data_IF_878332203399
#
_entry.id   IF_878332203399
#
_cell.length_a   1.000
_cell.length_b   1.000
_cell.length_c   1.000
_cell.angle_alpha   90.00
_cell.angle_beta   90.00
_cell.angle_gamma   90.00
#
_symmetry.space_group_name_H-M   'P 1'
#
loop_
_entity.id
_entity.type
_entity.pdbx_description
1 polymer ?
#
# COMPACT_ATOMS: atom_id res chain seq x y z
N UNK A 1 -30.78 57.67 -36.18
CA UNK A 1 -29.52 56.83 -36.68
C UNK A 1 -28.60 57.32 -36.37
N UNK A 2 -27.53 56.24 -35.59
CA UNK A 2 -26.13 56.57 -35.33
C UNK A 2 -26.16 56.60 -33.88
N UNK A 3 -26.01 55.92 -32.51
CA UNK A 3 -26.11 55.83 -31.35
C UNK A 3 -26.64 54.16 -30.52
N UNK A 4 -26.01 53.64 -31.28
CA UNK A 4 -26.35 52.45 -30.74
C UNK A 4 -25.17 51.15 -30.81
N UNK A 5 -23.71 51.83 -30.94
CA UNK A 5 -22.93 50.89 -31.07
C UNK A 5 -21.66 51.34 -30.50
N UNK A 6 -21.38 51.12 -29.41
CA UNK A 6 -20.34 51.17 -28.61
C UNK A 6 -20.94 51.01 -27.23
N UNK A 7 -20.55 50.02 -26.58
CA UNK A 7 -21.06 50.08 -25.00
C UNK A 7 -21.15 48.32 -25.19
N UNK A 8 -20.18 47.59 -25.46
CA UNK A 8 -20.42 46.12 -24.81
C UNK A 8 -19.00 45.57 -24.72
N UNK A 9 -18.12 46.19 -24.06
CA UNK A 9 -17.00 45.81 -23.90
C UNK A 9 -15.82 45.99 -22.76
N UNK A 10 -17.04 45.79 -21.59
CA UNK A 10 -16.31 46.35 -20.43
C UNK A 10 -16.92 45.19 -19.51
N UNK A 11 -16.93 43.94 -19.54
CA UNK A 11 -16.92 43.19 -18.29
C UNK A 11 -16.71 41.54 -18.42
N UNK A 12 -15.36 41.60 -18.86
CA UNK A 12 -14.42 40.39 -18.68
C UNK A 12 -13.38 40.42 -17.71
N UNK A 13 -13.95 40.85 -16.57
CA UNK A 13 -13.04 40.62 -15.33
C UNK A 13 -11.84 39.66 -15.74
N UNK A 14 -10.45 40.26 -15.42
CA UNK A 14 -9.43 39.27 -15.62
C UNK A 14 -9.69 38.78 -14.90
N UNK A 15 -9.42 37.39 -14.92
CA UNK A 15 -9.41 36.34 -14.15
C UNK A 15 -7.84 36.45 -13.67
N UNK A 16 -7.56 37.09 -12.63
CA UNK A 16 -6.20 36.93 -11.89
C UNK A 16 -5.96 35.55 -11.21
N UNK A 17 -5.55 34.53 -12.08
CA UNK A 17 -4.47 33.85 -11.94
C UNK A 17 -4.10 33.41 -10.31
N UNK A 18 -3.77 34.24 -10.06
CA UNK A 18 -2.38 34.55 -8.82
C UNK A 18 -3.61 34.04 -7.58
N UNK A 19 -5.78 34.05 -7.30
CA UNK A 19 -5.90 34.08 -6.50
C UNK A 19 -6.34 32.85 -5.67
N UNK A 20 -5.96 32.04 -6.52
CA UNK A 20 -5.76 30.67 -5.77
C UNK A 20 -4.98 29.85 -4.98
N UNK A 21 -4.22 31.20 -4.01
CA UNK A 21 -3.58 31.22 -3.56
C UNK A 21 -4.32 30.42 -1.88
N UNK A 22 -3.83 28.81 -1.58
CA UNK A 22 -4.47 28.19 -0.17
C UNK A 22 -4.03 29.12 0.57
N UNK A 23 -4.91 29.99 1.19
CA UNK A 23 -5.30 30.93 2.17
C UNK A 23 -5.43 30.43 3.62
N UNK A 24 -6.06 29.39 3.15
CA UNK A 24 -6.08 28.41 4.58
C UNK A 24 -4.95 27.94 5.11
N UNK A 25 -4.17 27.78 6.44
CA UNK A 25 -3.48 26.53 6.79
C UNK A 25 -3.69 25.20 6.69
N UNK A 26 -3.60 24.04 5.81
CA UNK A 26 -4.18 23.07 6.00
C UNK A 26 -4.31 22.17 7.33
N UNK A 27 -3.16 22.69 8.53
CA UNK A 27 -2.52 22.14 9.54
C UNK A 27 -2.54 23.69 10.66
N UNK A 28 -3.95 23.20 11.80
CA UNK A 28 -3.56 24.56 12.79
C UNK A 28 -2.31 24.55 13.20
N UNK A 29 -1.97 25.32 13.76
CA UNK A 29 -0.45 25.97 14.65
C UNK A 29 -0.63 25.11 15.78
N UNK A 30 -1.53 23.89 16.36
CA UNK A 30 -0.93 23.00 17.45
C UNK A 30 -0.40 21.95 16.67
N UNK A 31 -0.91 21.24 15.50
CA UNK A 31 -0.75 20.30 14.77
C UNK A 31 0.68 20.87 14.19
N UNK A 32 1.16 21.60 13.40
CA UNK A 32 2.27 21.86 13.51
C UNK A 32 3.13 21.79 14.08
N UNK A 33 2.94 21.96 15.66
CA UNK A 33 3.85 21.74 16.72
C UNK A 33 3.72 20.14 17.39
N UNK A 34 2.72 19.79 17.13
CA UNK A 34 2.81 18.14 17.41
C UNK A 34 3.62 17.45 16.07
N UNK A 35 3.90 17.71 14.72
CA UNK A 35 4.75 17.58 13.95
C UNK A 35 5.94 17.77 13.90
N UNK A 36 6.68 18.68 14.41
CA UNK A 36 7.74 19.23 14.73
C UNK A 36 8.53 18.56 16.03
N UNK A 37 7.40 17.95 17.12
CA UNK A 37 7.80 16.79 18.10
C UNK A 37 7.70 15.80 18.01
N UNK A 38 7.21 15.43 16.35
CA UNK A 38 7.09 13.97 16.16
C UNK A 38 8.63 13.22 16.08
N UNK A 39 8.73 12.40 16.81
CA UNK A 39 10.09 11.72 16.53
C UNK A 39 9.58 10.35 16.11
N UNK A 40 10.39 10.06 14.97
CA UNK A 40 10.15 8.33 14.15
C UNK A 40 11.11 7.06 15.73
N UNK A 41 10.21 6.38 15.78
CA UNK A 41 9.81 4.92 16.67
C UNK A 41 9.37 3.99 16.07
N UNK A 42 10.05 3.02 15.98
CA UNK A 42 9.74 1.87 15.14
C UNK A 42 10.24 0.31 15.92
N UNK A 43 10.02 -0.59 16.15
CA UNK A 43 10.28 -1.93 16.92
C UNK A 43 10.41 -3.15 15.94
N UNK A 44 10.75 -3.61 15.51
CA UNK A 44 11.60 -4.93 14.40
C UNK A 44 11.67 -5.92 14.77
N UNK A 45 11.20 -6.96 14.50
CA UNK A 45 11.24 -8.68 15.02
C UNK A 45 11.74 -9.05 14.20
N UNK A 46 11.35 -8.40 12.82
CA UNK A 46 11.60 -9.61 11.62
C UNK A 46 12.17 -10.21 11.16
N UNK A 47 12.10 -11.92 11.00
CA UNK A 47 12.59 -12.60 10.40
C UNK A 47 14.01 -12.87 9.38
N UNK A 48 13.69 -12.05 8.30
CA UNK A 48 13.89 -11.89 6.91
C UNK A 48 15.09 -10.10 7.43
N UNK A 49 14.63 -9.32 7.93
CA UNK A 49 15.30 -8.52 8.41
C UNK A 49 16.74 -8.03 8.48
N UNK A 50 17.43 -9.25 9.27
CA UNK A 50 19.06 -9.01 10.03
C UNK A 50 19.73 -9.87 8.68
N UNK A 51 18.80 -10.34 7.55
CA UNK A 51 19.53 -10.95 6.90
C UNK A 51 19.59 -10.37 5.00
N UNK A 52 18.71 -9.42 5.70
CA UNK A 52 18.77 -8.30 4.29
C UNK A 52 19.88 -7.17 4.17
N UNK A 53 20.15 -6.69 6.13
CA UNK A 53 20.78 -5.74 6.08
C UNK A 53 22.43 -5.58 5.55
N UNK A 54 22.73 -6.62 5.40
CA UNK A 54 23.83 -6.53 4.55
C UNK A 54 24.09 -6.09 2.90
N UNK A 55 22.84 -6.54 2.51
CA UNK A 55 22.15 -6.32 1.16
C UNK A 55 21.46 -4.52 1.31
N UNK A 56 21.19 -4.14 2.30
CA UNK A 56 20.72 -2.81 1.89
C UNK A 56 21.42 -1.97 2.48
N UNK A 57 22.49 -2.06 3.34
CA UNK A 57 23.91 -1.22 3.50
C UNK A 57 24.42 -1.08 2.80
N UNK A 58 25.04 -1.94 1.82
CA UNK A 58 26.12 -2.29 0.45
C UNK A 58 24.73 -1.14 -0.70
N UNK A 59 23.43 -1.39 -0.84
CA UNK A 59 23.05 -0.66 -1.84
C UNK A 59 22.73 0.55 -1.33
N UNK A 60 22.62 0.99 0.07
CA UNK A 60 22.71 2.65 0.30
C UNK A 60 24.46 3.60 0.38
N UNK A 61 25.34 2.00 0.38
CA UNK A 61 26.73 3.03 -0.01
C UNK A 61 26.68 3.28 -1.29
N UNK A 62 26.12 2.44 -2.17
CA UNK A 62 25.98 2.79 -3.43
C UNK A 62 25.66 3.88 -3.99
N UNK A 63 24.94 4.21 -3.24
CA UNK A 63 23.36 5.37 -3.26
C UNK A 63 24.33 6.52 -3.41
N UNK A 64 23.96 7.69 -4.78
CA UNK A 64 25.03 8.77 -4.49
C UNK A 64 24.16 10.08 -3.29
N UNK A 65 24.89 10.67 -2.74
CA UNK A 65 24.66 11.25 -1.81
C UNK A 65 23.53 12.51 -2.36
N UNK A 66 23.60 12.82 -3.92
CA UNK A 66 22.79 13.82 -3.90
C UNK A 66 21.51 13.44 -4.18
N UNK A 67 21.28 12.37 -4.28
CA UNK A 67 19.93 11.48 -4.94
C UNK A 67 19.18 11.46 -2.95
N UNK A 68 18.00 12.14 -3.28
CA UNK A 68 17.14 12.29 -2.38
C UNK A 68 16.31 11.04 -2.12
N UNK A 69 15.68 11.08 -0.68
CA UNK A 69 15.16 9.80 -0.43
C UNK A 69 13.75 9.76 -0.82
N UNK A 70 13.14 10.64 -0.70
CA UNK A 70 11.97 10.78 -1.70
C UNK A 70 11.86 10.38 -3.02
N UNK A 71 12.86 10.34 -3.78
CA UNK A 71 13.00 10.32 -4.99
C UNK A 71 13.46 8.82 -5.34
N UNK A 72 14.28 8.20 -4.22
CA UNK A 72 14.12 6.77 -3.98
C UNK A 72 12.76 5.90 -4.16
N UNK A 73 12.05 6.32 -2.89
CA UNK A 73 10.75 6.10 -2.59
C UNK A 73 9.78 6.02 -4.00
N UNK A 74 9.78 7.05 -4.40
CA UNK A 74 8.98 7.54 -5.75
C UNK A 74 9.88 6.20 -6.88
N UNK A 75 10.75 6.18 -7.08
CA UNK A 75 11.28 5.33 -7.88
C UNK A 75 11.14 3.73 -7.49
N UNK A 76 10.90 3.30 -6.32
CA UNK A 76 10.66 2.01 -5.85
C UNK A 76 9.19 1.63 -6.57
N UNK A 77 8.13 2.70 -6.16
CA UNK A 77 6.93 2.70 -6.31
C UNK A 77 6.33 2.86 -7.87
N UNK A 78 6.91 3.66 -8.55
CA UNK A 78 7.00 3.71 -10.35
C UNK A 78 7.21 2.33 -10.50
N UNK A 79 8.42 1.47 -10.44
CA UNK A 79 8.70 0.25 -10.70
C UNK A 79 7.61 -0.75 -10.35
N UNK A 80 6.90 -0.88 -9.45
CA UNK A 80 6.28 -1.63 -8.87
C UNK A 80 4.86 -1.19 -9.57
N UNK A 81 4.70 -0.32 -9.44
CA UNK A 81 3.11 0.38 -10.48
C UNK A 81 3.38 -0.24 -11.84
N UNK A 82 4.05 -0.37 -12.55
CA UNK A 82 4.65 -0.38 -14.14
C UNK A 82 4.70 -1.96 -13.98
N UNK A 83 5.43 -2.63 -13.64
CA UNK A 83 5.49 -4.19 -13.96
C UNK A 83 4.12 -5.08 -13.25
N UNK A 84 3.44 -4.26 -12.56
CA UNK A 84 1.84 -4.62 -12.06
C UNK A 84 1.25 -4.43 -13.06
N UNK A 85 0.95 -2.97 -13.95
CA UNK A 85 0.23 -3.03 -14.93
C UNK A 85 0.43 -3.40 -16.47
N UNK A 86 1.56 -3.91 -16.49
CA UNK A 86 1.94 -5.04 -17.66
C UNK A 86 1.50 -6.39 -17.29
N UNK A 87 1.61 -6.74 -16.08
CA UNK A 87 0.76 -8.27 -15.70
C UNK A 87 -0.70 -7.92 -15.87
N UNK A 88 -1.12 -7.23 -15.56
CA UNK A 88 -2.68 -6.58 -15.57
C UNK A 88 -3.18 -6.40 -17.10
N UNK A 89 -2.48 -6.07 -17.75
CA UNK A 89 -2.24 -6.10 -19.26
C UNK A 89 -3.14 -7.19 -19.85
N UNK A 90 -2.23 -8.01 -19.45
CA UNK A 90 -2.02 -9.72 -19.79
C UNK A 90 -3.69 -10.16 -19.10
N UNK A 91 -4.40 -10.18 -18.02
CA UNK A 91 -4.86 -10.61 -17.20
C UNK A 91 -5.53 -9.64 -16.46
N UNK A 92 -6.64 -8.52 -17.15
CA UNK A 92 -7.15 -7.82 -16.65
C UNK A 92 -8.55 -8.44 -15.55
N UNK A 93 -8.46 -9.07 -16.05
CA UNK A 93 -9.69 -10.07 -15.04
C UNK A 93 -9.61 -10.59 -14.04
N UNK A 94 -7.89 -10.74 -13.92
CA UNK A 94 -7.28 -12.13 -13.27
C UNK A 94 -7.97 -13.48 -13.68
N UNK A 95 -8.39 -13.96 -14.36
CA UNK A 95 -8.92 -15.34 -14.87
C UNK A 95 -7.83 -16.09 -15.88
N UNK A 96 -7.19 -15.46 -16.48
CA UNK A 96 -6.53 -15.73 -17.57
C UNK A 96 -4.84 -15.68 -17.16
N UNK A 97 -4.03 -17.26 -17.68
CA UNK A 97 -2.90 -16.66 -17.29
C UNK A 97 -1.78 -15.76 -17.86
N UNK A 98 -1.51 -15.69 -17.01
CA UNK A 98 -0.33 -14.39 -17.85
C UNK A 98 0.71 -15.07 -18.10
N UNK A 99 1.36 -14.55 -18.96
CA UNK A 99 2.59 -14.68 -19.59
C UNK A 99 4.06 -14.88 -18.26
N UNK A 100 4.61 -16.46 -18.07
CA UNK A 100 5.68 -16.37 -17.12
C UNK A 100 6.40 -15.25 -16.73
N UNK A 101 6.93 -14.36 -18.01
CA UNK A 101 7.97 -13.59 -17.69
C UNK A 101 7.31 -11.90 -17.21
N UNK A 102 6.12 -12.11 -17.18
CA UNK A 102 5.70 -11.18 -16.67
C UNK A 102 5.44 -11.10 -15.02
N UNK A 103 5.08 -12.59 -14.74
CA UNK A 103 4.93 -13.30 -13.49
C UNK A 103 6.98 -12.38 -12.67
N UNK A 104 7.65 -12.83 -13.66
CA UNK A 104 9.32 -12.68 -13.39
C UNK A 104 9.67 -11.71 -13.17
N UNK A 105 9.08 -10.64 -14.25
CA UNK A 105 9.18 -9.15 -14.19
C UNK A 105 8.10 -8.67 -12.66
N UNK A 106 7.02 -9.16 -12.41
CA UNK A 106 6.90 -8.59 -10.85
C UNK A 106 7.49 -8.73 -9.85
N UNK A 107 8.04 -10.32 -9.98
CA UNK A 107 8.68 -10.47 -8.77
C UNK A 107 10.42 -9.83 -8.48
N UNK A 108 10.59 -9.15 -9.87
CA UNK A 108 11.61 -8.80 -10.03
C UNK A 108 11.71 -7.51 -9.64
N UNK A 109 10.67 -6.64 -9.98
CA UNK A 109 10.11 -5.46 -9.73
C UNK A 109 9.48 -5.16 -7.83
N UNK A 110 9.24 -6.47 -7.25
CA UNK A 110 8.82 -5.92 -6.12
C UNK A 110 10.08 -6.08 -5.04
N UNK A 111 10.68 -6.78 -6.39
CA UNK A 111 12.62 -7.34 -5.31
C UNK A 111 13.53 -5.78 -5.47
N UNK A 112 13.24 -5.12 -6.21
CA UNK A 112 13.35 -3.58 -6.55
C UNK A 112 12.84 -2.56 -5.83
N UNK A 113 11.49 -2.66 -5.79
CA UNK A 113 10.73 -1.78 -4.75
C UNK A 113 11.50 -1.96 -3.46
N UNK A 114 11.19 -3.42 -3.06
CA UNK A 114 11.43 -3.76 -1.16
C UNK A 114 12.94 -3.24 -0.87
N UNK A 115 13.62 -3.18 -2.09
CA UNK A 115 15.13 -3.00 -1.80
C UNK A 115 15.44 -1.45 -1.94
N UNK A 116 14.77 -0.71 -2.74
CA UNK A 116 14.76 1.12 -2.46
C UNK A 116 13.60 1.22 -1.68
N UNK A 117 13.11 0.76 -0.94
CA UNK A 117 12.35 0.97 0.37
C UNK A 117 13.22 0.92 1.33
N UNK A 118 13.40 -0.24 1.44
CA UNK A 118 14.48 -0.19 2.74
C UNK A 118 15.96 0.44 3.08
N UNK A 119 15.61 1.63 2.02
CA UNK A 119 17.17 2.38 1.84
C UNK A 119 16.70 3.38 2.24
N UNK A 120 15.84 4.26 1.96
CA UNK A 120 15.37 5.25 1.82
C UNK A 120 15.55 6.01 3.18
N UNK A 121 15.04 5.34 4.03
CA UNK A 121 15.18 5.81 5.46
C UNK A 121 17.07 5.87 5.71
N UNK A 122 17.60 4.95 5.19
CA UNK A 122 18.94 4.88 5.35
C UNK A 122 19.75 5.47 4.79
N UNK A 123 19.21 6.01 3.55
CA UNK A 123 19.96 7.29 2.82
C UNK A 123 19.27 8.81 3.55
N UNK A 124 18.02 8.82 4.22
CA UNK A 124 17.96 10.03 4.98
C UNK A 124 19.09 10.09 5.88
N UNK A 125 19.29 9.16 6.32
CA UNK A 125 20.16 9.17 8.28
C UNK A 125 21.70 9.77 7.32
N UNK A 126 22.28 8.80 6.12
CA UNK A 126 23.34 9.13 5.55
C UNK A 126 23.72 10.78 5.77
N UNK A 127 21.89 11.21 4.69
CA UNK A 127 22.32 12.78 4.19
C UNK A 127 21.98 13.74 5.65
N UNK A 128 21.84 13.35 6.69
CA UNK A 128 21.04 14.01 7.42
C UNK A 128 19.86 14.91 7.42
N UNK A 129 19.06 14.23 6.22
CA UNK A 129 17.50 14.89 5.50
C UNK A 129 15.97 14.19 6.22
N UNK A 130 16.39 13.76 7.21
CA UNK A 130 15.44 12.61 8.18
C UNK A 130 14.07 13.94 8.49
N UNK A 131 13.27 13.53 8.31
CA UNK A 131 11.86 14.55 8.61
C UNK A 131 10.41 13.50 8.55
N UNK A 132 9.85 14.17 9.54
CA UNK A 132 8.04 13.40 9.45
C UNK A 132 7.74 13.20 8.59
N UNK A 133 7.77 14.37 7.69
CA UNK A 133 7.24 14.47 6.61
C UNK A 133 7.62 13.15 5.25
N UNK A 134 9.12 13.28 5.23
CA UNK A 134 9.82 12.00 4.63
C UNK A 134 8.69 10.80 5.25
N UNK A 135 8.83 10.62 6.30
CA UNK A 135 8.59 9.45 6.74
C UNK A 135 7.00 9.08 6.39
N UNK A 136 6.20 10.15 6.27
CA UNK A 136 4.68 10.08 6.29
C UNK A 136 4.55 9.96 4.06
N UNK A 137 5.61 10.51 3.67
CA UNK A 137 5.56 10.23 2.31
C UNK A 137 5.72 8.84 1.75
N UNK A 138 6.68 8.62 2.45
CA UNK A 138 7.20 6.64 2.33
C UNK A 138 6.16 5.93 2.61
N UNK A 139 5.65 5.99 3.81
CA UNK A 139 4.64 5.47 4.22
C UNK A 139 2.81 5.40 3.63
N UNK A 140 2.74 6.69 2.79
CA UNK A 140 1.87 6.92 1.90
C UNK A 140 2.35 5.70 0.84
N UNK A 141 3.29 6.54 0.06
CA UNK A 141 3.84 5.38 -1.20
C UNK A 141 3.85 4.07 -0.63
N UNK A 142 4.23 3.45 0.05
CA UNK A 142 3.82 1.59 0.52
C UNK A 142 2.13 1.50 0.35
N UNK A 143 1.29 2.67 1.21
CA UNK A 143 0.41 2.44 1.38
C UNK A 143 -0.32 2.25 -0.32
N UNK A 144 0.02 3.20 -1.79
CA UNK A 144 -0.44 2.80 -3.09
C UNK A 144 0.17 1.46 -3.49
N UNK A 145 1.61 1.10 -2.93
CA UNK A 145 2.12 -0.04 -3.47
C UNK A 145 1.28 -0.80 -2.98
N UNK A 146 0.96 -1.34 -1.73
CA UNK A 146 0.45 -2.55 -1.36
C UNK A 146 -1.29 -2.98 -1.90
N UNK A 147 -1.81 -2.15 -2.83
CA UNK A 147 -3.12 -2.25 -3.80
C UNK A 147 -2.17 -2.77 -4.88
N UNK A 148 -1.46 -2.46 -5.69
CA UNK A 148 -0.81 -3.21 -6.55
C UNK A 148 0.06 -4.47 -6.12
N UNK A 149 0.76 -4.88 -5.07
CA UNK A 149 1.48 -6.14 -4.86
C UNK A 149 0.46 -7.08 -4.16
N UNK A 150 -0.98 -6.74 -4.13
CA UNK A 150 -1.97 -7.36 -3.51
C UNK A 150 -2.58 -8.00 -4.61
N UNK A 151 -2.72 -7.08 -5.60
CA UNK A 151 -3.46 -6.86 -6.85
C UNK A 151 -2.81 -8.40 -7.42
N UNK A 152 -1.40 -7.97 -8.03
CA UNK A 152 -0.52 -8.81 -8.47
C UNK A 152 -0.47 -10.37 -8.19
N UNK A 153 -0.53 -10.66 -6.95
CA UNK A 153 -0.48 -11.73 -6.39
C UNK A 153 -2.07 -12.80 -6.55
N UNK A 154 -2.91 -11.66 -6.41
CA UNK A 154 -4.05 -12.36 -6.95
C UNK A 154 -4.04 -13.00 -8.38
N UNK A 155 -3.44 -11.98 -9.32
CA UNK A 155 -3.74 -12.43 -10.96
C UNK A 155 -2.78 -13.06 -10.70
N UNK A 156 -1.61 -13.42 -10.49
CA UNK A 156 -0.42 -14.30 -10.42
C UNK A 156 -1.14 -15.97 -10.51
N UNK A 157 -1.70 -15.91 -9.03
CA UNK A 157 -2.78 -17.18 -8.61
C UNK A 157 -4.19 -17.38 -9.34
N UNK A 158 -4.31 -16.72 -10.44
CA UNK A 158 -5.65 -16.62 -10.95
C UNK A 158 -6.97 -16.66 -10.00
N UNK A 159 -7.09 -15.73 -8.91
CA UNK A 159 -7.75 -15.27 -8.19
C UNK A 159 -9.01 -15.13 -8.98
N UNK A 160 -9.07 -14.24 -9.98
CA UNK A 160 -10.05 -13.47 -10.88
C UNK A 160 -11.27 -14.75 -11.12
N UNK A 161 -10.81 -16.00 -11.25
CA UNK A 161 -11.89 -17.03 -11.08
C UNK A 161 -13.00 -17.22 -10.09
N UNK A 162 -12.61 -16.19 -8.69
CA UNK A 162 -13.24 -16.52 -7.33
C UNK A 162 -13.32 -14.76 -6.99
N UNK A 163 -14.21 -13.80 -7.92
CA UNK A 163 -13.64 -12.50 -7.67
C UNK A 163 -13.93 -11.96 -6.33
N UNK A 164 -15.01 -12.56 -5.40
CA UNK A 164 -15.48 -12.46 -4.14
C UNK A 164 -13.73 -12.55 -3.54
N UNK A 165 -13.34 -13.44 -3.28
CA UNK A 165 -11.76 -13.91 -2.87
C UNK A 165 -10.83 -13.00 -3.22
N UNK A 166 -10.88 -12.77 -4.50
CA UNK A 166 -9.81 -11.66 -5.08
C UNK A 166 -10.13 -10.24 -4.01
N UNK A 167 -11.35 -9.53 -4.05
CA UNK A 167 -11.81 -8.64 -3.19
C UNK A 167 -11.70 -8.91 -1.52
N UNK A 168 -12.13 -9.98 -1.46
CA UNK A 168 -11.61 -9.43 0.17
C UNK A 168 -10.16 -10.37 0.81
N UNK A 169 -9.22 -10.30 -0.30
CA UNK A 169 -7.50 -10.81 -0.31
C UNK A 169 -7.22 -8.95 -0.54
N UNK A 170 -7.54 -8.35 -1.29
CA UNK A 170 -6.39 -7.34 -1.72
C UNK A 170 -7.13 -6.09 -0.45
N UNK A 171 -8.57 -6.20 -0.50
CA UNK A 171 -8.73 -5.51 1.12
C UNK A 171 -8.50 -5.75 2.03
N UNK A 172 -8.35 -7.20 2.83
CA UNK A 172 -7.26 -7.75 3.61
C UNK A 172 -5.99 -7.25 3.41
N UNK A 173 -5.13 -6.53 2.51
CA UNK A 173 -4.07 -6.28 2.49
C UNK A 173 -3.95 -5.06 3.04
N UNK A 174 -5.00 -4.16 2.01
CA UNK A 174 -5.04 -2.67 2.62
C UNK A 174 -5.33 -2.49 4.28
N UNK A 175 -6.36 -3.58 4.43
CA UNK A 175 -6.99 -3.60 5.90
C UNK A 175 -5.44 -3.80 7.10
N UNK A 176 -4.61 -4.51 6.55
CA UNK A 176 -3.76 -5.07 7.69
C UNK A 176 -2.27 -3.47 7.25
N UNK A 177 -2.25 -3.14 6.19
CA UNK A 177 -1.39 -2.05 6.06
C UNK A 177 -1.61 -0.65 7.17
N UNK A 178 -3.45 -0.24 7.04
CA UNK A 178 -4.50 0.14 7.81
C UNK A 178 -4.39 -0.10 9.27
N UNK A 179 -4.16 -1.25 9.71
CA UNK A 179 -4.29 -1.31 11.21
C UNK A 179 -2.39 -0.84 11.77
N UNK A 180 -1.69 -1.58 10.92
CA UNK A 180 -0.43 -1.35 11.39
C UNK A 180 -0.49 0.23 12.07
N UNK A 181 -0.69 1.40 10.97
CA UNK A 181 -0.61 2.50 11.47
C UNK A 181 -1.86 2.84 12.04
N UNK A 182 -2.64 2.46 12.40
CA UNK A 182 -3.76 2.62 13.57
C UNK A 182 -3.22 2.24 15.16
N UNK A 183 -2.31 1.28 14.58
CA UNK A 183 -1.69 0.98 16.06
C UNK A 183 -0.28 1.87 16.50
N UNK A 184 0.41 2.25 15.10
CA UNK A 184 1.24 3.59 15.45
C UNK A 184 0.50 4.70 15.98
N UNK A 185 -0.49 5.24 15.66
CA UNK A 185 -1.76 6.26 16.28
C UNK A 185 -2.07 5.87 17.58
N UNK A 186 -2.25 4.85 18.28
CA UNK A 186 -2.40 4.49 19.61
C UNK A 186 -1.48 4.14 20.24
N UNK A 187 -0.04 3.65 20.33
CA UNK A 187 0.66 3.37 20.61
C UNK A 187 2.06 4.42 20.69
N UNK A 188 1.87 5.23 19.41
CA UNK A 188 3.54 5.61 19.12
C UNK A 188 4.58 4.82 18.65
N UNK A 189 4.66 3.66 18.47
CA UNK A 189 5.15 3.19 17.48
C UNK A 189 4.89 2.24 16.95
N UNK A 190 5.59 2.45 15.60
CA UNK A 190 5.49 0.92 14.38
C UNK A 190 6.00 0.02 15.20
N UNK A 191 5.50 -1.20 15.17
CA UNK A 191 5.70 -2.45 15.83
C UNK A 191 5.78 -3.47 14.56
N UNK A 192 6.87 -4.42 14.26
CA UNK A 192 6.65 -5.08 13.25
C UNK A 192 7.14 -6.40 13.88
N UNK A 193 6.01 -7.07 13.58
CA UNK A 193 6.55 -8.95 13.76
C UNK A 193 7.24 -9.88 13.22
N UNK A 194 7.24 -10.96 13.84
CA UNK A 194 7.88 -12.29 13.38
C UNK A 194 7.94 -12.33 11.21
N UNK A 195 6.18 -12.48 11.47
CA UNK A 195 5.57 -12.19 10.04
C UNK A 195 5.52 -11.05 9.61
N UNK A 196 6.40 -9.81 8.79
CA UNK A 196 5.02 -8.79 8.72
C UNK A 196 5.79 -8.50 7.08
N UNK A 197 5.94 -7.44 6.82
CA UNK A 197 6.03 -6.82 5.21
C UNK A 197 6.62 -7.23 4.52
N UNK A 198 8.37 -7.95 4.83
CA UNK A 198 9.01 -8.40 4.85
C UNK A 198 8.94 -9.86 4.11
N UNK A 199 8.70 -10.01 5.09
CA UNK A 199 8.10 -11.77 4.91
C UNK A 199 6.65 -11.90 4.26
N UNK A 200 5.92 -10.89 3.82
CA UNK A 200 4.86 -11.05 3.09
C UNK A 200 5.51 -10.50 1.30
N UNK A 201 6.06 -9.61 1.55
CA UNK A 201 6.76 -9.12 0.17
C UNK A 201 7.41 -10.46 -0.51
N UNK A 202 8.63 -11.21 0.39
CA UNK A 202 8.91 -12.31 0.02
C UNK A 202 8.56 -13.37 -0.62
N UNK A 203 7.03 -13.73 0.16
CA UNK A 203 6.22 -14.60 -0.20
C UNK A 203 5.74 -14.41 -1.31
N UNK A 204 5.24 -13.14 -2.00
CA UNK A 204 4.77 -13.14 -3.12
C UNK A 204 5.63 -12.67 -4.38
N UNK A 205 6.68 -12.77 -4.13
CA UNK A 205 7.55 -12.86 -5.13
C UNK A 205 7.76 -13.94 -5.21
N UNK A 206 8.02 -15.15 -4.17
CA UNK A 206 8.12 -16.46 -4.54
C UNK A 206 6.78 -16.92 -5.14
N UNK A 207 5.57 -16.65 -4.80
CA UNK A 207 4.36 -16.91 -6.22
C UNK A 207 4.07 -16.09 -7.76
N UNK A 208 5.22 -15.08 -7.75
CA UNK A 208 5.27 -15.11 -8.57
C UNK A 208 6.30 -15.92 -9.70
N UNK A 209 7.62 -16.19 -8.73
CA UNK A 209 8.47 -16.83 -9.44
C UNK A 209 8.04 -18.39 -9.95
N UNK A 210 7.15 -19.00 -8.81
CA UNK A 210 6.38 -20.65 -8.99
C UNK A 210 5.62 -19.83 -10.27
N UNK A 211 4.66 -18.74 -10.22
CA UNK A 211 3.98 -18.65 -11.61
C UNK A 211 5.17 -18.43 -13.29
N UNK A 212 6.05 -18.20 -12.98
CA UNK A 212 6.60 -17.75 -13.60
C UNK A 212 6.91 -19.15 -14.30
N UNK A 213 7.76 -20.03 -13.70
CA UNK A 213 8.53 -21.10 -13.82
C UNK A 213 7.39 -22.06 -14.38
N UNK A 214 6.41 -22.40 -13.27
CA UNK A 214 5.59 -23.44 -14.02
C UNK A 214 4.17 -23.14 -14.34
N UNK A 215 4.09 -21.78 -14.78
CA UNK A 215 3.10 -20.99 -15.43
C UNK A 215 1.54 -20.87 -14.42
N UNK A 216 1.14 -19.79 -14.47
CA UNK A 216 -0.09 -19.45 -13.75
C UNK A 216 -0.87 -20.59 -13.24
N UNK A 217 -1.38 -21.83 -14.10
CA UNK A 217 -2.22 -23.13 -13.80
C UNK A 217 -1.68 -23.77 -13.24
N UNK A 218 -0.54 -23.36 -12.71
CA UNK A 218 -0.21 -24.46 -11.28
C UNK A 218 -1.15 -24.48 -9.85
N UNK A 219 -1.20 -23.15 -10.10
CA UNK A 219 -2.57 -22.65 -8.88
C UNK A 219 -3.99 -23.18 -9.12
N UNK A 220 -4.60 -23.40 -10.41
CA UNK A 220 -5.27 -24.22 -10.80
C UNK A 220 -5.06 -25.31 -10.70
N UNK A 221 -4.18 -26.20 -10.38
CA UNK A 221 -3.70 -27.17 -10.29
C UNK A 221 -4.47 -28.27 -9.24
N UNK A 222 -4.93 -29.41 -9.23
CA UNK A 222 -5.82 -30.40 -7.67
C UNK A 222 -4.44 -30.81 -7.20
N UNK A 223 -4.69 -30.42 -5.87
CA UNK A 223 -3.84 -31.28 -4.76
C UNK A 223 -3.91 -32.71 -4.95
N UNK A 224 -2.91 -33.40 -5.19
CA UNK A 224 -3.06 -35.40 -4.83
C UNK A 224 -3.48 -35.09 -3.62
N UNK A 225 -4.27 -36.59 -3.59
CA UNK A 225 -4.76 -36.62 -2.36
C UNK A 225 -5.98 -36.03 -1.64
N UNK A 226 -6.14 -33.94 -1.54
CA UNK A 226 -7.09 -33.43 -1.09
C UNK A 226 -8.14 -32.98 -1.90
N UNK A 227 -8.15 -33.26 -3.18
CA UNK A 227 -8.69 -32.91 -4.43
C UNK A 227 -8.71 -31.03 -4.63
N UNK A 228 -8.49 -30.34 -3.40
CA UNK A 228 -8.45 -29.12 -3.57
C UNK A 228 -7.79 -28.34 -4.46
N UNK A 229 -7.99 -27.30 -5.20
CA UNK A 229 -7.14 -26.26 -5.93
C UNK A 229 -6.04 -25.56 -4.98
N UNK A 230 -4.35 -25.31 -5.40
CA UNK A 230 -3.65 -24.62 -5.02
C UNK A 230 -4.05 -23.47 -4.51
N UNK A 231 -4.64 -22.63 -5.02
CA UNK A 231 -4.86 -21.12 -4.97
C UNK A 231 -5.62 -21.14 -3.33
N UNK A 232 -6.67 -22.23 -3.49
CA UNK A 232 -7.15 -22.48 -2.19
C UNK A 232 -6.20 -22.44 -0.73
N UNK A 233 -5.13 -23.15 -0.76
CA UNK A 233 -4.06 -23.03 0.06
C UNK A 233 -3.67 -21.86 0.42
N UNK A 234 -2.83 -20.95 -0.59
CA UNK A 234 -2.76 -19.51 -0.70
C UNK A 234 -4.12 -19.01 -0.06
N UNK A 235 -5.29 -18.72 -0.71
CA UNK A 235 -6.23 -18.14 0.41
C UNK A 235 -6.03 -18.46 1.91
N UNK A 236 -6.07 -19.66 2.36
CA UNK A 236 -6.43 -19.95 3.30
C UNK A 236 -5.05 -19.56 3.92
N UNK A 237 -3.88 -19.36 3.15
CA UNK A 237 -2.54 -19.28 4.38
C UNK A 237 -2.80 -17.90 4.67
N UNK A 238 -3.16 -17.16 3.86
CA UNK A 238 -3.28 -15.70 4.27
C UNK A 238 -4.59 -15.36 4.92
N UNK A 239 -5.83 -15.83 4.60
CA UNK A 239 -6.64 -15.57 5.71
C UNK A 239 -6.31 -16.08 7.14
N UNK A 240 -5.34 -16.90 7.37
CA UNK A 240 -4.93 -17.43 8.74
C UNK A 240 -3.87 -16.30 9.15
N UNK A 241 -3.23 -15.68 8.23
CA UNK A 241 -2.23 -14.57 8.51
C UNK A 241 -2.42 -13.40 8.95
N UNK A 242 -3.94 -12.98 7.95
CA UNK A 242 -4.38 -12.08 8.77
C UNK A 242 -5.41 -12.26 9.59
N UNK A 243 -5.51 -13.18 9.96
CA UNK A 243 -6.51 -13.61 11.61
C UNK A 243 -5.44 -13.42 12.56
N UNK A 244 -4.54 -13.79 12.55
CA UNK A 244 -2.99 -13.79 13.36
C UNK A 244 -2.85 -12.39 13.16
N UNK A 245 -2.67 -11.92 12.48
CA UNK A 245 -2.62 -10.29 12.82
C UNK A 245 -3.53 -9.38 13.31
N UNK A 246 -4.66 -9.82 12.98
CA UNK A 246 -5.97 -8.95 13.80
C UNK A 246 -5.91 -9.44 14.85
N UNK A 247 -5.16 -10.77 15.86
CA UNK A 247 -5.21 -11.52 17.22
C UNK A 247 -4.20 -10.20 17.68
N UNK A 248 -2.84 -9.56 17.22
CA UNK A 248 -1.92 -8.69 17.72
C UNK A 248 -2.25 -7.32 17.31
N UNK A 249 -3.04 -6.71 16.76
CA UNK A 249 -3.58 -5.87 16.34
C UNK A 249 -4.76 -5.66 17.90
N UNK A 250 -5.70 -6.52 18.24
CA UNK A 250 -6.39 -6.31 18.93
C UNK A 250 -5.55 -6.20 20.53
N UNK A 251 -4.43 -6.85 20.93
CA UNK A 251 -3.73 -6.44 21.99
C UNK A 251 -3.66 -5.05 22.36
N UNK A 252 -3.39 -4.06 20.87
CA UNK A 252 -3.47 -2.47 21.53
C UNK A 252 -4.51 -2.07 22.05
N UNK A 253 -5.69 -2.53 22.44
CA UNK A 253 -6.65 -1.77 23.22
C UNK A 253 -6.64 -2.06 24.61
N UNK A 254 -5.48 -3.95 25.21
CA UNK A 254 -5.27 -3.72 25.96
C UNK A 254 -3.62 -3.17 26.67
N UNK A 255 -2.91 -3.50 25.78
CA UNK A 255 -1.69 -2.65 25.98
C UNK A 255 -1.55 -1.18 25.71
N UNK A 256 -0.85 -0.90 26.71
CA UNK A 256 -0.44 0.55 26.56
C UNK A 256 0.21 1.39 25.61
N UNK A 257 0.85 2.80 25.60
CA UNK A 257 1.24 3.04 24.33
C UNK A 257 2.46 4.07 24.81
N UNK A 258 3.34 4.63 24.52
CA UNK A 258 4.00 5.63 24.61
C UNK A 258 3.54 7.21 25.15
N UNK A 259 2.71 7.45 25.76
CA UNK A 259 1.79 8.39 26.23
C UNK A 259 2.02 8.79 27.66
N UNK A 260 1.45 9.57 28.48
CA UNK A 260 2.00 9.88 29.54
C UNK A 260 1.42 8.53 30.91
N UNK A 261 2.18 8.54 31.22
CA UNK A 261 2.30 6.91 32.29
C UNK A 261 2.02 5.64 31.63
N UNK A 262 2.64 5.64 30.34
CA UNK A 262 2.49 4.20 29.59
C UNK A 262 0.93 4.80 29.01
N UNK A 263 0.10 5.23 28.95
CA UNK A 263 -0.90 5.60 28.11
C UNK A 263 -1.00 5.58 26.41
N UNK A 264 -2.17 5.54 26.17
CA UNK A 264 -1.87 5.62 24.88
C UNK A 264 -1.75 6.66 24.12
N UNK A 265 -1.41 7.20 23.02
CA UNK A 265 -0.97 8.61 22.28
C UNK A 265 -2.47 9.27 21.67
N UNK A 266 -3.01 8.55 21.76
CA UNK A 266 -4.27 8.79 21.23
C UNK A 266 -5.43 8.85 22.28
N UNK A 267 -5.19 9.01 24.01
CA UNK A 267 -6.22 9.62 24.51
C UNK A 267 -7.41 8.78 24.19
N UNK A 268 -8.41 9.36 24.46
CA UNK A 268 -9.71 8.55 24.52
C UNK A 268 -10.39 8.78 22.60
N UNK A 269 -9.33 9.04 21.69
CA UNK A 269 -9.86 8.91 19.80
C UNK A 269 -8.66 7.58 19.92
N UNK A 270 -8.70 6.34 20.56
CA UNK A 270 -8.43 5.33 20.06
C UNK A 270 -8.70 4.65 18.80
N UNK A 271 -10.57 4.57 18.73
CA UNK A 271 -11.33 4.74 17.84
C UNK A 271 -11.45 5.13 16.70
N UNK A 272 -11.05 6.31 16.71
CA UNK A 272 -11.08 7.75 15.32
C UNK A 272 -10.42 7.13 14.24
N UNK A 273 -9.54 6.17 14.24
CA UNK A 273 -8.94 5.65 12.77
C UNK A 273 -10.21 4.54 11.67
N UNK A 274 -11.53 4.21 12.86
CA UNK A 274 -12.14 3.13 12.35
C UNK A 274 -12.87 4.15 11.25
N UNK A 275 -13.49 5.25 11.76
CA UNK A 275 -14.36 6.37 10.55
C UNK A 275 -14.14 6.67 9.50
N UNK A 276 -12.63 6.63 8.70
CA UNK A 276 -12.20 7.04 7.47
C UNK A 276 -11.60 5.70 6.77
N UNK A 277 -11.17 4.60 8.12
CA UNK A 277 -12.05 2.82 7.18
C UNK A 277 -12.92 2.72 6.70
N UNK A 278 -13.80 2.66 7.59
CA UNK A 278 -15.39 2.68 6.83
C UNK A 278 -15.87 3.25 5.68
N UNK A 279 -15.36 4.60 5.93
CA UNK A 279 -15.95 5.71 4.62
C UNK A 279 -15.05 5.29 3.21
N UNK A 280 -13.74 4.23 3.61
CA UNK A 280 -13.29 4.06 2.11
C UNK A 280 -13.72 2.25 2.03
N UNK A 281 -13.98 1.37 3.01
CA UNK A 281 -13.94 -0.03 2.75
C UNK A 281 -15.70 0.12 2.43
N UNK A 282 -16.87 0.35 2.87
CA UNK A 282 -18.48 0.52 3.03
C UNK A 282 -18.57 1.06 1.16
N UNK A 283 -18.26 2.18 0.99
CA UNK A 283 -18.49 2.34 -0.34
C UNK A 283 -18.29 1.08 -1.44
N UNK A 284 -17.06 1.26 -1.31
CA UNK A 284 -16.26 0.27 -2.20
C UNK A 284 -17.36 -1.44 -2.37
N UNK A 285 -16.94 -1.74 -1.10
CA UNK A 285 -17.86 -3.06 -0.92
C UNK A 285 -19.75 -2.74 -1.34
N UNK A 286 -20.12 -1.72 -0.93
CA UNK A 286 -21.57 -1.33 -1.93
C UNK A 286 -21.27 -1.49 -3.29
N UNK A 287 -20.54 -0.62 -3.50
CA UNK A 287 -20.00 -0.72 -5.32
C UNK A 287 -19.90 -2.08 -5.91
N UNK A 288 -19.12 -2.84 -5.11
CA UNK A 288 -18.95 -4.18 -5.73
C UNK A 288 -20.13 -4.86 -5.98
N UNK A 289 -20.88 -4.85 -4.87
CA UNK A 289 -22.22 -5.76 -4.96
C UNK A 289 -23.25 -5.06 -5.51
N UNK A 290 -24.00 -4.15 -5.87
CA UNK A 290 -25.61 -3.06 -6.24
C UNK A 290 -24.69 -2.67 -7.27
N UNK A 291 -23.30 -2.30 -7.93
CA UNK A 291 -23.34 -1.67 -9.14
C UNK A 291 -23.95 -2.63 -10.19
N UNK A 292 -24.56 -2.22 -10.72
CA UNK A 292 -25.08 -2.18 -12.20
C UNK A 292 -24.57 -2.95 -13.25
N UNK A 293 -23.42 -1.88 -13.03
CA UNK A 293 -22.50 -2.16 -14.92
C UNK A 293 -21.49 -3.47 -14.46
N UNK A 294 -21.44 -4.20 -12.76
CA UNK A 294 -21.12 -5.64 -12.85
C UNK A 294 -19.34 -5.33 -12.91
N UNK A 295 -18.88 -4.31 -13.30
CA UNK A 295 -17.45 -3.92 -13.06
C UNK A 295 -16.49 -4.72 -12.32
N UNK A 296 -16.70 -4.87 -10.97
CA UNK A 296 -15.97 -6.12 -9.98
C UNK A 296 -16.39 -7.58 -10.71
N UNK A 297 -16.57 -7.75 -11.06
CA UNK A 297 -17.22 -9.22 -11.79
C UNK A 297 -16.34 -9.10 -13.35
N UNK A 298 -16.78 -8.40 -13.76
CA UNK A 298 -16.47 -8.73 -15.25
C UNK A 298 -14.70 -7.55 -15.24
N UNK A 299 -14.48 -6.79 -14.98
CA UNK A 299 -13.07 -5.82 -14.79
C UNK A 299 -12.13 -5.45 -13.19
N UNK A 300 -11.99 -7.11 -12.90
CA UNK A 300 -11.81 -6.92 -11.61
C UNK A 300 -10.27 -6.28 -11.00
N UNK A 301 -9.41 -6.09 -11.84
CA UNK A 301 -8.27 -5.43 -11.96
C UNK A 301 -8.61 -3.98 -12.18
N UNK A 302 -9.19 -3.33 -12.44
CA UNK A 302 -9.42 -2.34 -12.74
C UNK A 302 -10.65 -1.76 -11.48
N UNK A 303 -11.45 -2.32 -10.88
CA UNK A 303 -12.19 -2.15 -9.95
C UNK A 303 -11.32 -1.42 -9.04
N UNK A 304 -10.74 -2.95 -8.18
CA UNK A 304 -9.51 -2.63 -7.08
C UNK A 304 -8.38 -1.66 -7.34
N UNK A 305 -8.02 -1.41 -8.44
CA UNK A 305 -7.22 -0.14 -8.66
C UNK A 305 -8.00 1.15 -8.87
N UNK A 306 -9.03 1.07 -8.56
CA UNK A 306 -10.27 2.35 -8.83
C UNK A 306 -10.54 2.70 -7.04
N UNK A 307 -10.78 1.11 -6.87
CA UNK A 307 -11.70 1.43 -5.47
C UNK A 307 -10.88 0.96 -4.15
N UNK A 308 -9.80 0.10 -3.97
CA UNK A 308 -8.70 -0.48 -3.17
C UNK A 308 -8.26 0.77 -2.65
#
# INVERSE_FOLDING_TARGET
QAGLIIKQRENFGRINMSSITYKERVLSSQQLKKLSEHKYSCTSSSLLDPWLQPWWNWLVSMTPLWLAPNLITIIGLVVNIVTTLILVSYSPDGKSAPPGWASLLCAFGLFVYQSLDSIDGKQARRTNTQSPLGELFDHGCDSISTVFVALSACISCQLGQYPNWLFFQCFCAIGLFYCAHWQTYVSGTLRFGKIDVTEAQFTIMAIHIISAVFGSDVWQARIPLIGGRWNYVILIGITLGYLANMINFSKMFVEGGSGKNGSSVAGTSVLSPSIPLTMVILPALIIAQKSPQNIFTEHASLYILAFG
#
